data_IF_593567570015
#
_entry.id   IF_593567570015
#
_cell.length_a   1.000
_cell.length_b   1.000
_cell.length_c   1.000
_cell.angle_alpha   90.00
_cell.angle_beta   90.00
_cell.angle_gamma   90.00
#
_symmetry.space_group_name_H-M   'P 1'
#
loop_
_entity.id
_entity.type
_entity.pdbx_description
1 polymer ?
#
# COMPACT_ATOMS: atom_id res chain seq x y z
N UNK A 1 -6.09 -46.61 -21.94
CA UNK A 1 -6.58 -46.34 -20.42
C UNK A 1 -8.00 -45.46 -21.39
N UNK A 2 -9.28 -46.27 -20.64
CA UNK A 2 -10.45 -45.59 -21.23
C UNK A 2 -10.81 -44.29 -20.98
N UNK A 3 -10.68 -43.16 -21.52
CA UNK A 3 -11.30 -41.54 -21.02
C UNK A 3 -12.50 -41.83 -20.89
N UNK A 4 -12.77 -41.72 -19.75
CA UNK A 4 -13.99 -41.52 -18.74
C UNK A 4 -14.84 -40.49 -18.60
N UNK A 5 -15.85 -40.57 -18.93
CA UNK A 5 -16.89 -39.15 -18.99
C UNK A 5 -16.40 -38.16 -17.65
N UNK A 6 -16.28 -38.93 -16.63
CA UNK A 6 -15.51 -38.13 -15.23
C UNK A 6 -14.15 -37.67 -15.86
N UNK A 7 -12.90 -38.33 -16.21
CA UNK A 7 -12.34 -37.26 -16.39
C UNK A 7 -12.13 -36.39 -17.56
N UNK A 8 -13.35 -36.37 -18.27
CA UNK A 8 -13.52 -35.27 -19.55
C UNK A 8 -14.35 -34.22 -18.63
N UNK A 9 -14.78 -34.33 -17.26
CA UNK A 9 -15.50 -33.45 -16.29
C UNK A 9 -14.44 -32.63 -16.04
N UNK A 10 -13.64 -33.54 -15.26
CA UNK A 10 -12.58 -33.32 -14.19
C UNK A 10 -11.28 -32.00 -14.89
N UNK A 11 -11.30 -32.92 -16.27
CA UNK A 11 -10.28 -32.33 -17.55
C UNK A 11 -10.66 -30.38 -17.39
N UNK A 12 -12.40 -30.60 -17.94
CA UNK A 12 -12.56 -29.71 -18.05
C UNK A 12 -13.08 -28.49 -16.78
N UNK A 13 -13.54 -28.83 -15.59
CA UNK A 13 -13.41 -28.54 -14.77
C UNK A 13 -11.94 -27.25 -14.06
N UNK A 14 -10.72 -28.35 -14.49
CA UNK A 14 -9.33 -28.30 -14.28
C UNK A 14 -9.17 -26.60 -15.08
N UNK A 15 -9.58 -26.53 -16.44
CA UNK A 15 -9.34 -26.41 -17.29
C UNK A 15 -9.92 -24.47 -17.34
N UNK A 16 -11.13 -24.67 -17.03
CA UNK A 16 -12.37 -23.53 -16.70
C UNK A 16 -11.57 -22.54 -14.99
N UNK A 17 -11.28 -24.00 -14.22
CA UNK A 17 -10.22 -22.73 -13.01
C UNK A 17 -9.26 -22.26 -13.60
N UNK A 18 -8.22 -22.87 -14.52
CA UNK A 18 -7.11 -22.14 -14.82
C UNK A 18 -7.51 -20.97 -15.86
N UNK A 19 -8.31 -21.09 -16.57
CA UNK A 19 -8.95 -19.73 -17.15
C UNK A 19 -9.22 -18.97 -16.06
N UNK A 20 -9.90 -19.05 -15.13
CA UNK A 20 -10.77 -18.13 -14.34
C UNK A 20 -9.60 -17.42 -13.11
N UNK A 21 -8.43 -17.96 -13.20
CA UNK A 21 -7.75 -17.81 -11.64
C UNK A 21 -6.00 -17.25 -12.34
N UNK A 22 -6.18 -17.54 -13.71
CA UNK A 22 -4.62 -17.33 -14.17
C UNK A 22 -4.44 -16.10 -15.48
N UNK A 23 -5.51 -16.51 -16.49
CA UNK A 23 -5.72 -14.32 -17.45
C UNK A 23 -7.10 -14.97 -18.33
N UNK A 24 -7.73 -14.61 -17.76
CA UNK A 24 -9.42 -14.57 -17.61
C UNK A 24 -9.56 -13.45 -19.41
N UNK A 25 -9.09 -12.32 -19.00
CA UNK A 25 -8.97 -11.25 -20.03
C UNK A 25 -7.95 -11.53 -21.07
N UNK A 26 -6.71 -12.22 -21.00
CA UNK A 26 -5.98 -12.51 -21.99
C UNK A 26 -6.81 -14.08 -22.82
N UNK A 27 -7.17 -14.78 -22.26
CA UNK A 27 -8.14 -15.79 -22.79
C UNK A 27 -9.49 -15.35 -23.89
N UNK A 28 -10.01 -14.67 -22.82
CA UNK A 28 -11.23 -14.06 -23.38
C UNK A 28 -10.69 -12.87 -24.95
N UNK A 29 -9.93 -12.13 -25.13
CA UNK A 29 -9.26 -11.67 -25.92
C UNK A 29 -8.74 -12.93 -27.31
N UNK A 30 -7.52 -13.91 -26.41
CA UNK A 30 -7.56 -15.25 -27.97
C UNK A 30 -8.35 -15.73 -28.74
N UNK A 31 -9.44 -15.98 -27.71
CA UNK A 31 -10.61 -16.64 -28.54
C UNK A 31 -11.44 -15.98 -29.05
N UNK A 32 -11.33 -14.36 -29.22
CA UNK A 32 -12.06 -13.40 -30.01
C UNK A 32 -13.49 -13.04 -29.26
N UNK A 33 -13.49 -13.34 -28.17
CA UNK A 33 -14.90 -12.81 -27.37
C UNK A 33 -14.97 -11.83 -25.86
N UNK A 34 -14.47 -10.49 -26.95
CA UNK A 34 -13.83 -9.51 -26.42
C UNK A 34 -15.33 -8.75 -25.82
N UNK A 35 -15.45 -7.80 -24.59
CA UNK A 35 -16.53 -7.42 -24.51
C UNK A 35 -17.37 -6.47 -25.31
N UNK A 36 -17.10 -6.40 -26.37
CA UNK A 36 -18.61 -5.97 -27.54
C UNK A 36 -19.64 -7.28 -28.11
N UNK A 37 -19.98 -7.31 -27.60
CA UNK A 37 -21.81 -7.93 -28.23
C UNK A 37 -23.06 -8.16 -27.76
N UNK A 38 -23.93 -7.16 -28.15
CA UNK A 38 -25.37 -6.89 -28.19
C UNK A 38 -25.84 -7.85 -27.24
N UNK A 39 -26.65 -6.71 -25.93
CA UNK A 39 -27.56 -7.06 -25.41
C UNK A 39 -29.00 -7.73 -25.90
N UNK A 40 -28.53 -8.79 -26.24
CA UNK A 40 -29.76 -9.72 -26.90
C UNK A 40 -31.35 -9.79 -25.80
N UNK A 41 -32.13 -9.61 -26.71
CA UNK A 41 -33.05 -9.00 -26.58
C UNK A 41 -33.94 -9.66 -25.19
N UNK A 42 -35.15 -8.80 -24.33
CA UNK A 42 -35.44 -9.66 -23.41
C UNK A 42 -36.04 -10.63 -23.81
N UNK A 43 -35.67 -11.64 -23.16
CA UNK A 43 -36.23 -13.19 -23.24
C UNK A 43 -36.15 -14.38 -23.96
N UNK A 44 -34.30 -14.18 -24.65
CA UNK A 44 -33.96 -15.17 -25.24
C UNK A 44 -33.02 -15.97 -24.19
N UNK A 45 -32.88 -17.45 -24.23
CA UNK A 45 -32.18 -18.45 -23.56
C UNK A 45 -30.89 -17.96 -23.65
N UNK A 46 -29.92 -17.86 -23.17
CA UNK A 46 -28.75 -17.56 -23.00
C UNK A 46 -27.81 -18.49 -23.95
N UNK A 47 -27.26 -18.63 -25.43
CA UNK A 47 -26.73 -19.32 -26.07
C UNK A 47 -25.80 -19.89 -25.06
N UNK A 48 -24.53 -20.77 -26.01
CA UNK A 48 -23.83 -21.74 -25.49
C UNK A 48 -22.59 -20.91 -24.71
N UNK A 49 -22.21 -19.88 -25.49
CA UNK A 49 -21.26 -18.65 -25.52
C UNK A 49 -21.88 -18.08 -24.17
N UNK A 50 -22.93 -17.89 -23.97
CA UNK A 50 -23.60 -17.10 -22.56
C UNK A 50 -23.70 -17.93 -21.14
N UNK A 51 -23.65 -19.17 -21.34
CA UNK A 51 -24.05 -20.00 -20.75
C UNK A 51 -22.54 -20.58 -19.49
N UNK A 52 -21.36 -20.89 -20.58
CA UNK A 52 -20.25 -20.30 -20.59
C UNK A 52 -19.06 -19.71 -19.72
N UNK A 53 -19.78 -18.38 -20.06
CA UNK A 53 -19.19 -17.34 -19.24
C UNK A 53 -20.00 -17.19 -18.05
N UNK A 54 -21.45 -17.09 -17.78
CA UNK A 54 -21.70 -17.51 -16.78
C UNK A 54 -21.05 -18.08 -15.69
N UNK A 55 -20.81 -19.29 -16.25
CA UNK A 55 -19.76 -20.94 -15.51
C UNK A 55 -18.72 -20.29 -15.18
N UNK A 56 -17.77 -19.40 -16.29
CA UNK A 56 -16.68 -19.01 -15.74
C UNK A 56 -16.47 -17.69 -14.61
N UNK A 57 -17.75 -16.98 -14.64
CA UNK A 57 -17.83 -16.42 -13.49
C UNK A 57 -18.21 -16.42 -12.70
N UNK A 58 -19.43 -17.48 -12.43
CA UNK A 58 -19.39 -18.23 -11.35
C UNK A 58 -18.31 -19.00 -10.58
N UNK A 59 -17.51 -19.61 -10.90
CA UNK A 59 -16.35 -20.66 -11.20
C UNK A 59 -15.70 -19.47 -10.04
N UNK A 60 -15.17 -17.99 -10.82
CA UNK A 60 -14.37 -16.98 -10.11
C UNK A 60 -14.92 -16.81 -8.89
N UNK A 61 -16.47 -16.53 -8.80
CA UNK A 61 -16.96 -16.34 -7.74
C UNK A 61 -17.11 -17.10 -6.85
N UNK A 62 -17.48 -18.16 -6.78
CA UNK A 62 -17.20 -19.82 -6.03
C UNK A 62 -16.00 -19.57 -5.76
N UNK A 63 -14.66 -19.50 -6.20
CA UNK A 63 -13.39 -19.91 -5.98
C UNK A 63 -12.54 -18.48 -4.88
N UNK A 64 -13.46 -17.19 -5.22
CA UNK A 64 -12.96 -15.82 -4.31
C UNK A 64 -13.69 -16.32 -2.95
N UNK A 65 -14.74 -16.98 -3.10
CA UNK A 65 -15.56 -16.95 -1.80
C UNK A 65 -14.87 -18.41 -1.13
N UNK A 66 -14.95 -19.20 -1.81
CA UNK A 66 -13.67 -20.42 -1.39
C UNK A 66 -12.50 -20.07 -0.46
N UNK A 67 -11.51 -18.88 -1.18
CA UNK A 67 -10.19 -18.27 -0.95
C UNK A 67 -10.86 -17.89 0.58
N UNK A 68 -11.73 -16.58 0.81
CA UNK A 68 -12.20 -15.70 1.89
C UNK A 68 -12.44 -16.90 2.71
N UNK A 69 -13.15 -18.16 2.40
CA UNK A 69 -13.80 -19.29 3.60
C UNK A 69 -12.49 -19.88 4.52
N UNK A 70 -11.39 -20.18 4.04
CA UNK A 70 -10.11 -20.62 4.52
C UNK A 70 -9.54 -19.19 5.65
N UNK A 71 -10.64 -19.03 7.21
CA UNK A 71 -10.11 -18.19 7.60
C UNK A 71 -8.20 -18.08 8.19
N UNK A 72 -7.68 -17.55 7.25
CA UNK A 72 -6.47 -17.90 7.58
C UNK A 72 -6.32 -16.70 9.02
N UNK A 73 -5.88 -17.02 9.57
CA UNK A 73 -5.48 -16.33 11.56
C UNK A 73 -4.83 -15.40 10.84
N UNK A 74 -5.11 -14.07 11.75
CA UNK A 74 -4.19 -12.51 11.28
C UNK A 74 -3.15 -12.84 12.14
N UNK A 75 -2.45 -12.56 12.01
CA UNK A 75 -0.84 -12.32 12.63
C UNK A 75 -0.10 -11.05 12.82
N UNK A 76 -0.52 -10.32 11.51
CA UNK A 76 0.19 -8.86 11.69
C UNK A 76 -0.84 -7.56 11.55
N UNK A 77 -1.09 -6.44 11.74
CA UNK A 77 -1.84 -5.92 12.09
C UNK A 77 -0.72 -4.42 11.65
N UNK A 78 -0.72 -3.43 10.41
CA UNK A 78 -0.57 -2.15 10.31
C UNK A 78 -1.15 -1.12 10.56
N UNK A 79 -0.85 -0.21 11.22
CA UNK A 79 -1.56 0.93 11.66
C UNK A 79 -0.75 2.18 11.00
N UNK A 80 -1.43 2.65 10.37
CA UNK A 80 -1.04 4.33 10.01
C UNK A 80 -0.91 5.10 11.22
N UNK A 81 0.12 5.67 11.07
CA UNK A 81 -0.03 7.35 12.69
C UNK A 81 -0.88 8.56 12.18
N UNK A 82 -0.77 9.35 11.32
CA UNK A 82 -1.28 10.60 11.43
C UNK A 82 -2.60 10.43 10.52
N UNK A 83 -3.67 10.65 11.43
CA UNK A 83 -5.08 10.75 10.73
C UNK A 83 -5.71 9.38 11.72
N UNK A 84 -5.05 8.28 11.92
CA UNK A 84 -5.29 7.26 11.92
C UNK A 84 -5.27 6.78 14.11
N UNK A 85 -4.19 7.15 14.25
CA UNK A 85 -4.16 7.02 15.96
C UNK A 85 -3.95 8.55 16.34
N UNK A 86 -3.66 9.64 15.64
CA UNK A 86 -3.52 11.01 16.08
C UNK A 86 -3.71 12.21 15.01
N UNK A 87 -4.05 13.15 15.35
CA UNK A 87 -4.48 14.26 14.31
C UNK A 87 -3.80 15.37 14.81
N UNK A 88 -3.08 15.43 14.19
CA UNK A 88 -1.54 16.59 14.63
C UNK A 88 -1.20 16.35 16.37
N UNK A 89 -1.32 17.10 17.40
CA UNK A 89 -0.88 16.66 18.63
C UNK A 89 -1.84 16.37 19.57
N UNK A 90 -3.28 15.72 18.79
CA UNK A 90 -4.04 15.12 19.61
C UNK A 90 -4.15 13.56 19.17
N UNK A 91 -4.51 12.92 20.41
CA UNK A 91 -5.12 11.19 20.03
C UNK A 91 -6.34 11.14 19.58
N UNK A 92 -6.45 10.39 18.99
CA UNK A 92 -7.91 9.60 18.33
C UNK A 92 -8.67 9.51 19.61
N UNK A 93 -9.30 10.04 20.25
CA UNK A 93 -10.35 9.20 21.19
C UNK A 93 -10.83 7.76 21.89
N UNK A 94 -9.96 7.54 22.67
CA UNK A 94 -9.99 6.02 22.91
C UNK A 94 -9.05 5.26 22.13
N UNK A 95 -7.96 6.07 21.36
CA UNK A 95 -6.86 4.90 20.52
C UNK A 95 -6.01 4.35 21.75
N UNK A 96 -5.74 5.01 22.50
CA UNK A 96 -4.22 4.38 23.54
C UNK A 96 -4.97 3.26 23.84
N UNK A 97 -5.82 3.27 24.56
CA UNK A 97 -7.24 1.64 25.05
C UNK A 97 -7.11 1.15 24.31
N UNK A 98 -7.57 0.89 22.49
CA UNK A 98 -7.46 0.31 21.41
C UNK A 98 -6.15 -0.36 21.52
N UNK A 99 -5.34 -0.17 21.37
CA UNK A 99 -3.79 -0.10 21.05
C UNK A 99 -3.68 -1.20 22.54
N UNK A 100 -3.91 -0.70 23.72
CA UNK A 100 -3.78 -1.66 24.87
C UNK A 100 -4.12 -2.90 24.50
N UNK A 101 -5.67 -3.35 24.13
CA UNK A 101 -5.78 -4.31 23.57
C UNK A 101 -5.76 -4.96 22.43
N UNK A 102 -5.72 -4.21 22.19
CA UNK A 102 -4.84 -4.67 20.58
C UNK A 102 -3.37 -5.81 21.00
N UNK A 103 -2.87 -5.32 21.63
CA UNK A 103 -1.39 -5.71 22.16
C UNK A 103 -1.82 -6.67 22.83
N UNK A 104 -2.65 -7.04 23.69
CA UNK A 104 -2.78 -8.44 24.20
C UNK A 104 -3.75 -9.65 23.21
N UNK A 105 -3.83 -9.52 22.58
CA UNK A 105 -3.94 -10.60 21.06
C UNK A 105 -2.67 -11.26 20.47
N UNK A 106 -2.38 -12.24 19.84
CA UNK A 106 -1.56 -12.75 19.64
C UNK A 106 -0.95 -12.36 18.38
N UNK A 107 -1.16 -10.99 17.97
CA UNK A 107 -0.92 -10.33 16.72
C UNK A 107 0.69 -9.84 16.69
N UNK A 108 1.59 -9.10 15.77
CA UNK A 108 2.67 -8.49 15.51
C UNK A 108 1.32 -7.01 15.08
N UNK A 109 2.38 -5.91 15.69
CA UNK A 109 2.00 -5.01 15.18
C UNK A 109 3.35 -4.22 14.67
N UNK A 110 2.54 -3.40 13.90
CA UNK A 110 3.22 -2.21 13.08
C UNK A 110 3.07 -1.19 12.47
N UNK A 111 3.80 0.03 13.29
CA UNK A 111 3.40 1.41 12.57
C UNK A 111 3.44 1.91 11.57
N UNK A 112 2.80 2.76 10.74
CA UNK A 112 3.63 3.10 9.10
C UNK A 112 2.96 4.21 9.38
N UNK A 113 3.86 5.27 8.29
CA UNK A 113 3.68 6.35 7.85
C UNK A 113 4.62 6.49 6.69
N UNK A 114 3.89 7.58 6.15
CA UNK A 114 4.79 8.50 4.65
C UNK A 114 5.02 9.85 5.25
N UNK A 115 6.60 9.79 5.94
CA UNK A 115 6.94 10.92 6.22
C UNK A 115 8.26 11.35 5.57
N UNK A 116 8.65 12.43 5.24
CA UNK A 116 9.81 13.06 4.74
C UNK A 116 10.75 13.89 5.45
N UNK A 117 10.56 14.09 6.62
CA UNK A 117 10.58 15.11 7.28
C UNK A 117 10.98 14.80 8.81
N UNK A 118 10.36 14.19 9.38
CA UNK A 118 10.51 13.70 10.41
C UNK A 118 11.36 12.17 11.07
N UNK A 119 12.31 11.82 11.48
CA UNK A 119 12.94 10.72 11.67
C UNK A 119 12.29 9.78 12.97
N UNK A 120 12.95 9.14 12.44
CA UNK A 120 11.53 7.83 13.80
C UNK A 120 11.96 8.00 14.82
N UNK A 121 12.88 8.79 15.85
CA UNK A 121 13.25 9.40 16.53
C UNK A 121 11.97 10.47 17.51
N UNK A 122 11.82 11.13 16.39
CA UNK A 122 11.38 12.10 16.76
C UNK A 122 9.38 11.80 16.34
N UNK A 123 9.34 10.89 15.99
CA UNK A 123 8.13 10.13 15.44
C UNK A 123 7.60 9.70 16.81
N UNK A 124 8.28 8.51 17.12
CA UNK A 124 8.43 8.04 19.02
C UNK A 124 8.46 8.86 20.01
N UNK A 125 8.95 10.13 20.16
CA UNK A 125 8.90 11.08 21.32
C UNK A 125 7.32 11.53 21.35
N UNK A 126 6.91 11.86 19.78
CA UNK A 126 5.66 12.19 19.84
C UNK A 126 4.95 11.40 20.41
N UNK A 127 4.89 10.26 19.70
CA UNK A 127 3.72 9.42 20.23
C UNK A 127 3.82 8.64 21.82
N UNK A 128 5.07 9.01 22.20
CA UNK A 128 5.32 8.62 23.96
C UNK A 128 4.24 9.73 24.64
N UNK A 129 4.41 10.89 23.67
CA UNK A 129 3.87 12.50 24.46
C UNK A 129 2.48 12.18 24.80
N UNK A 130 1.83 11.77 23.81
CA UNK A 130 0.55 10.86 23.55
C UNK A 130 -0.02 9.89 24.21
N UNK A 131 1.22 9.59 25.32
CA UNK A 131 0.78 8.37 25.82
C UNK A 131 0.21 7.19 25.01
N UNK A 132 1.28 6.78 23.95
CA UNK A 132 1.18 5.25 23.30
C UNK A 132 2.31 4.53 24.03
N UNK A 133 1.81 3.59 24.63
CA UNK A 133 3.24 2.45 24.61
C UNK A 133 3.41 2.00 23.24
N UNK A 134 5.14 2.78 23.24
CA UNK A 134 5.10 2.08 21.09
C UNK A 134 6.18 1.76 21.07
N UNK A 135 7.21 0.95 20.77
CA UNK A 135 8.57 0.61 20.39
C UNK A 135 9.00 1.05 19.25
N UNK A 136 10.62 1.63 19.37
CA UNK A 136 11.13 2.33 18.49
C UNK A 136 11.22 0.90 17.00
N UNK A 137 11.10 -0.40 17.24
CA UNK A 137 11.38 -1.53 16.32
C UNK A 137 10.01 -2.17 15.42
N UNK A 138 9.01 -1.03 16.22
CA UNK A 138 7.86 -1.19 15.85
C UNK A 138 7.34 0.04 14.66
N UNK A 139 8.43 0.97 14.71
CA UNK A 139 8.16 1.66 13.91
C UNK A 139 8.69 1.59 12.32
N UNK A 140 7.78 1.27 11.16
CA UNK A 140 8.15 1.86 10.04
C UNK A 140 7.89 2.93 9.38
N UNK A 141 8.55 3.63 8.54
CA UNK A 141 8.27 5.10 7.52
C UNK A 141 8.88 4.69 6.31
N UNK A 142 8.67 5.78 5.31
CA UNK A 142 8.69 5.75 4.11
C UNK A 142 10.22 6.09 3.92
N UNK A 143 10.96 6.72 5.24
CA UNK A 143 12.35 6.63 4.90
C UNK A 143 13.13 5.31 5.02
N UNK A 144 12.61 4.82 6.16
CA UNK A 144 13.03 3.25 6.47
C UNK A 144 13.11 2.41 5.03
N UNK A 145 11.95 2.27 4.69
CA UNK A 145 12.19 1.95 2.85
C UNK A 145 12.78 2.63 2.17
N UNK A 146 13.25 3.65 2.09
CA UNK A 146 14.74 4.35 1.35
C UNK A 146 15.37 4.25 1.59
N UNK A 147 15.77 3.91 2.96
CA UNK A 147 17.37 3.25 3.84
C UNK A 147 17.60 1.60 3.54
N UNK A 148 15.95 0.66 3.39
CA UNK A 148 16.77 -0.38 3.32
C UNK A 148 17.09 -0.79 1.68
N UNK A 149 16.38 0.50 0.51
CA UNK A 149 16.27 -0.10 -0.30
C UNK A 149 18.20 0.87 -0.97
N UNK A 150 18.64 1.53 -0.55
CA UNK A 150 19.99 2.28 -0.76
C UNK A 150 20.85 1.06 0.23
N UNK A 151 20.38 0.23 1.07
CA UNK A 151 21.93 -0.43 1.62
C UNK A 151 21.40 -2.00 0.75
N UNK A 152 20.35 -2.24 0.03
CA UNK A 152 19.61 -3.43 -0.96
C UNK A 152 20.62 -3.39 -2.56
N UNK A 153 20.86 -1.72 -2.61
CA UNK A 153 21.24 -1.47 -3.39
C UNK A 153 22.82 -1.27 -3.89
N UNK A 154 23.49 -0.79 -2.62
CA UNK A 154 24.62 -0.44 -2.50
C UNK A 154 25.41 0.86 -3.24
N UNK A 155 24.01 1.45 -2.57
CA UNK A 155 24.26 2.93 -3.59
C UNK A 155 25.02 4.22 -2.78
N UNK A 156 25.39 5.33 -2.87
CA UNK A 156 25.61 6.29 -2.11
C UNK A 156 24.64 7.53 -2.29
N UNK A 157 23.42 7.90 -1.95
CA UNK A 157 22.82 9.17 -2.07
C UNK A 157 23.19 10.47 -1.78
N UNK A 158 22.95 11.31 -3.04
CA UNK A 158 22.01 12.36 -2.89
C UNK A 158 21.27 12.58 -2.34
N UNK A 159 21.35 12.96 -1.35
CA UNK A 159 19.56 13.43 0.09
C UNK A 159 19.34 14.63 -0.33
N UNK A 160 18.14 14.37 -0.96
CA UNK A 160 17.29 15.58 -1.49
C UNK A 160 16.09 15.21 -0.03
N UNK A 161 16.39 15.52 1.52
CA UNK A 161 15.53 15.37 2.15
C UNK A 161 15.55 16.76 3.21
N UNK A 162 14.50 17.11 4.24
CA UNK A 162 14.91 17.73 5.13
C UNK A 162 16.09 17.36 6.20
N UNK A 163 16.71 18.12 6.84
CA UNK A 163 17.89 17.66 7.77
C UNK A 163 17.27 16.78 9.06
N UNK A 164 16.43 17.29 9.44
CA UNK A 164 15.75 16.11 10.55
C UNK A 164 15.60 14.62 9.84
N UNK A 165 15.30 14.74 8.55
CA UNK A 165 15.16 13.01 7.75
C UNK A 165 16.92 12.38 7.60
N UNK A 166 17.44 13.39 7.61
CA UNK A 166 19.44 12.66 7.86
C UNK A 166 19.53 11.63 8.77
N UNK A 167 18.91 11.67 10.14
CA UNK A 167 19.16 11.21 11.30
C UNK A 167 18.60 9.56 10.81
N UNK A 168 17.36 9.51 9.79
CA UNK A 168 17.36 7.69 9.53
C UNK A 168 17.94 7.54 8.75
N UNK A 169 19.29 7.93 8.12
CA UNK A 169 20.13 7.61 6.92
C UNK A 169 21.78 7.96 7.62
N UNK A 170 21.33 7.84 8.94
CA UNK A 170 23.00 7.68 9.60
C UNK A 170 23.67 6.41 9.24
N UNK A 171 24.87 6.87 8.75
CA UNK A 171 25.68 5.23 8.66
C UNK A 171 26.07 4.93 6.87
N UNK A 172 24.61 5.62 6.15
CA UNK A 172 25.00 5.95 4.65
C UNK A 172 25.94 6.63 4.35
N UNK A 173 26.89 5.84 3.58
CA UNK A 173 27.72 6.47 2.65
C UNK A 173 27.18 7.70 1.61
N UNK A 174 27.88 9.02 1.92
CA UNK A 174 27.16 10.11 0.36
C UNK A 174 28.09 10.38 0.06
N UNK A 175 29.27 10.21 0.13
CA UNK A 175 30.40 10.87 -0.72
C UNK A 175 30.40 10.55 -2.07
N UNK A 176 30.86 10.89 -3.12
CA UNK A 176 30.78 11.21 -4.57
C UNK A 176 29.45 10.48 -4.91
N UNK A 177 28.30 11.20 -4.34
CA UNK A 177 27.11 10.62 -5.18
C UNK A 177 26.57 9.61 -5.72
N UNK A 178 26.39 8.57 -6.23
CA UNK A 178 25.55 7.81 -7.41
C UNK A 178 24.08 6.96 -7.38
N UNK A 179 23.45 7.60 -6.60
CA UNK A 179 21.87 7.69 -6.34
C UNK A 179 21.24 8.98 -6.09
N UNK A 180 20.09 9.11 -6.62
CA UNK A 180 19.79 10.45 -6.14
C UNK A 180 18.09 9.92 -5.30
N UNK A 181 17.85 10.36 -3.82
CA UNK A 181 17.07 10.21 -3.05
C UNK A 181 16.14 11.34 -2.83
N UNK A 182 14.90 12.04 -3.26
CA UNK A 182 14.08 13.17 -3.34
C UNK A 182 12.87 12.75 -2.35
N UNK A 183 12.75 13.28 -1.01
CA UNK A 183 11.62 13.69 -0.34
C UNK A 183 11.14 15.44 -0.60
N UNK A 184 10.42 15.63 0.28
CA UNK A 184 10.05 16.99 0.18
C UNK A 184 11.03 18.01 1.32
N UNK A 185 12.11 18.70 0.54
CA UNK A 185 13.42 19.27 0.91
C UNK A 185 13.01 21.01 0.51
N UNK A 186 12.38 21.68 0.52
CA UNK A 186 11.95 22.52 0.35
C UNK A 186 13.45 23.68 0.09
N UNK A 187 14.41 23.77 1.45
CA UNK A 187 15.28 24.33 1.00
C UNK A 187 16.37 23.79 -0.19
N UNK A 188 16.32 22.55 -0.83
CA UNK A 188 16.94 21.97 -1.79
C UNK A 188 16.47 22.09 -3.10
N UNK A 189 14.91 22.68 -3.16
CA UNK A 189 14.59 22.82 -4.72
C UNK A 189 14.50 24.36 -5.07
N UNK A 190 15.94 24.30 -5.60
CA UNK A 190 16.56 25.02 -6.23
C UNK A 190 17.00 24.96 -7.52
N UNK A 191 17.05 25.30 -8.65
CA UNK A 191 17.83 25.47 -9.53
C UNK A 191 19.40 24.61 -9.68
N UNK A 192 20.13 24.69 -8.64
CA UNK A 192 21.52 24.44 -8.85
C UNK A 192 22.03 22.80 -8.33
N UNK A 193 20.73 22.79 -7.11
CA UNK A 193 20.23 21.63 -6.54
C UNK A 193 19.72 20.06 -7.59
N UNK A 194 18.86 20.69 -8.03
CA UNK A 194 18.16 20.05 -8.81
C UNK A 194 18.50 19.71 -10.04
N UNK A 195 19.78 20.38 -10.91
CA UNK A 195 20.59 20.49 -11.86
C UNK A 195 21.78 19.13 -11.69
N UNK A 196 22.25 19.52 -10.65
CA UNK A 196 23.21 18.27 -9.77
C UNK A 196 22.41 16.52 -9.55
N UNK A 197 21.15 17.12 -9.30
CA UNK A 197 20.64 15.50 -9.01
C UNK A 197 20.36 15.39 -10.70
N UNK A 198 19.89 15.79 -11.83
CA UNK A 198 19.46 15.99 -12.98
C UNK A 198 20.83 14.89 -13.70
N UNK A 199 21.93 15.34 -13.52
CA UNK A 199 23.31 15.29 -13.95
C UNK A 199 23.45 13.89 -13.51
N UNK A 200 23.32 13.77 -12.28
CA UNK A 200 23.91 12.43 -11.31
C UNK A 200 22.46 11.20 -12.45
N UNK A 201 21.53 11.58 -12.83
CA UNK A 201 20.22 10.40 -13.22
C UNK A 201 21.05 10.11 -14.79
N UNK A 202 21.53 11.01 -15.44
CA UNK A 202 21.86 10.73 -16.70
C UNK A 202 23.29 10.13 -16.67
N UNK A 203 24.30 10.42 -15.56
CA UNK A 203 25.25 9.16 -15.41
C UNK A 203 24.60 7.58 -14.91
N UNK A 204 23.30 7.71 -14.85
CA UNK A 204 23.13 6.52 -14.89
C UNK A 204 22.25 5.88 -13.06
N UNK A 205 22.46 7.45 -12.41
CA UNK A 205 22.45 7.08 -11.15
C UNK A 205 20.55 6.48 -10.73
N UNK A 206 20.53 5.31 -9.81
CA UNK A 206 18.55 5.58 -9.81
C UNK A 206 17.93 7.00 -9.05
N UNK A 207 16.77 7.30 -9.36
CA UNK A 207 15.93 8.13 -8.76
C UNK A 207 14.98 7.63 -7.79
N UNK A 208 15.19 7.60 -6.48
CA UNK A 208 14.56 7.13 -5.33
C UNK A 208 13.59 8.16 -4.97
N UNK A 209 12.28 7.90 -5.03
CA UNK A 209 11.48 9.06 -4.42
C UNK A 209 10.61 8.68 -3.24
N UNK A 210 10.71 9.13 -2.20
CA UNK A 210 10.09 8.77 -0.69
C UNK A 210 8.40 8.70 -0.73
N UNK A 211 8.18 9.60 -2.22
CA UNK A 211 6.28 9.33 -2.37
C UNK A 211 6.46 11.04 -3.01
N UNK A 212 5.12 10.57 -3.85
CA UNK A 212 4.95 11.71 -5.16
C UNK A 212 3.73 12.48 -4.79
N UNK A 213 3.38 13.04 -3.77
CA UNK A 213 2.17 13.91 -2.96
C UNK A 213 2.24 14.85 -4.26
N UNK A 214 1.36 15.35 -4.57
CA UNK A 214 1.34 16.90 -5.19
C UNK A 214 1.58 18.00 -4.59
N UNK A 215 0.48 17.38 -3.70
CA UNK A 215 0.78 19.26 -2.66
C UNK A 215 0.01 18.38 -1.09
N UNK A 216 0.34 19.07 -0.37
CA UNK A 216 -0.05 18.89 1.33
C UNK A 216 -0.38 19.89 1.60
N UNK A 217 -1.50 20.27 2.78
CA UNK A 217 -2.09 21.38 3.52
C UNK A 217 -1.32 21.96 4.36
N UNK A 218 -1.31 22.98 4.66
CA UNK A 218 -0.99 23.74 6.06
C UNK A 218 -1.73 24.41 6.17
N UNK A 219 -1.17 25.34 7.65
CA UNK A 219 -2.11 26.68 7.95
C UNK A 219 -2.27 27.45 6.99
N UNK A 220 -1.20 28.00 6.51
CA UNK A 220 -1.68 29.15 4.99
C UNK A 220 -1.78 28.90 4.15
N UNK A 221 -2.69 27.60 3.85
CA UNK A 221 -3.12 26.85 2.46
C UNK A 221 -2.55 25.51 1.71
N UNK A 222 -2.69 25.54 0.73
CA UNK A 222 -2.13 24.25 0.06
C UNK A 222 -0.68 24.58 -0.57
N UNK A 223 -0.04 23.92 -0.42
CA UNK A 223 1.68 23.54 -0.69
C UNK A 223 2.36 22.34 -1.85
N UNK A 224 3.30 22.76 -2.49
CA UNK A 224 3.32 22.31 -3.30
C UNK A 224 4.24 20.61 -2.56
N UNK A 225 4.09 19.97 -2.94
CA UNK A 225 4.58 18.63 -2.34
C UNK A 225 5.76 17.92 -2.87
N UNK A 226 6.86 17.16 -2.84
CA UNK A 226 7.77 16.50 -3.47
C UNK A 226 7.27 15.84 -5.01
N UNK A 227 6.35 15.28 -5.05
CA UNK A 227 5.55 15.43 -6.98
C UNK A 227 5.85 15.89 -7.62
N UNK A 228 5.92 17.38 -8.06
CA UNK A 228 6.38 18.31 -9.26
C UNK A 228 7.75 18.10 -8.81
N UNK A 229 8.33 18.15 -8.05
CA UNK A 229 10.34 17.86 -8.37
C UNK A 229 10.26 16.55 -8.42
N UNK A 230 10.23 15.45 -8.63
CA UNK A 230 9.94 14.06 -8.74
C UNK A 230 9.84 14.45 -10.29
N UNK A 231 8.55 14.85 -10.93
CA UNK A 231 8.23 14.43 -11.73
C UNK A 231 9.13 15.41 -12.97
N UNK A 232 9.50 16.59 -12.21
CA UNK A 232 10.21 17.30 -13.35
C UNK A 232 11.59 16.91 -13.12
N UNK A 233 12.41 15.66 -12.79
CA UNK A 233 13.39 14.85 -12.76
C UNK A 233 13.36 13.81 -13.41
N UNK A 234 11.96 13.28 -13.36
CA UNK A 234 11.61 12.03 -14.09
C UNK A 234 11.47 12.48 -16.09
N UNK A 235 10.72 13.81 -16.28
CA UNK A 235 10.59 14.63 -17.11
C UNK A 235 12.00 14.31 -17.82
N UNK A 236 13.13 15.94 -17.41
CA UNK A 236 14.43 16.17 -17.86
C UNK A 236 15.05 14.88 -18.15
N UNK A 237 15.06 13.86 -17.60
CA UNK A 237 16.18 12.65 -17.45
C UNK A 237 15.50 11.22 -18.55
N UNK A 238 13.95 11.30 -18.77
CA UNK A 238 13.75 10.62 -19.30
C UNK A 238 13.52 9.03 -18.96
N UNK A 239 13.23 9.33 -17.60
CA UNK A 239 13.03 7.77 -16.32
C UNK A 239 12.16 8.22 -15.41
N UNK A 240 11.64 7.00 -15.07
CA UNK A 240 10.90 6.91 -13.72
C UNK A 240 11.63 6.89 -12.05
N UNK A 241 10.99 7.58 -11.52
CA UNK A 241 11.38 7.07 -10.18
C UNK A 241 11.09 5.78 -9.65
N UNK A 242 11.92 5.28 -8.47
CA UNK A 242 11.29 3.84 -7.93
C UNK A 242 11.05 4.59 -6.43
N UNK A 243 9.70 4.81 -6.33
CA UNK A 243 8.90 4.90 -5.39
C UNK A 243 9.09 4.18 -4.19
N UNK A 244 9.20 4.82 -3.16
CA UNK A 244 9.26 3.33 -1.95
C UNK A 244 8.05 3.56 -0.79
N UNK A 245 7.27 5.01 -0.71
CA UNK A 245 6.51 5.14 0.40
C UNK A 245 5.28 4.64 -0.08
N UNK A 246 4.10 4.44 0.16
CA UNK A 246 2.19 4.10 0.25
C UNK A 246 2.27 5.05 -0.59
N UNK A 247 1.14 4.57 -2.17
CA UNK A 247 0.68 3.06 -1.77
C UNK A 247 1.39 1.77 -2.56
N UNK A 248 2.84 2.17 -2.86
CA UNK A 248 3.65 0.95 -3.46
C UNK A 248 3.68 -0.24 -2.91
N UNK A 249 3.18 -1.35 -3.36
CA UNK A 249 3.04 -2.56 -2.95
C UNK A 249 4.92 -2.71 -2.13
N UNK A 250 5.96 -2.70 -2.15
CA UNK A 250 6.72 -2.73 -1.61
C UNK A 250 6.84 -2.27 -0.27
N UNK A 251 5.85 -1.04 0.09
CA UNK A 251 6.64 -0.45 1.19
C UNK A 251 5.71 -1.32 2.01
N UNK A 252 4.32 -1.65 2.10
CA UNK A 252 3.37 -2.91 2.87
C UNK A 252 4.51 -3.84 2.86
N UNK A 253 5.04 -4.86 2.43
CA UNK A 253 6.10 -6.00 2.13
C UNK A 253 7.25 -5.77 2.97
N UNK A 254 8.08 -4.48 3.14
CA UNK A 254 9.42 -4.08 3.72
C UNK A 254 8.29 -4.16 4.84
N UNK A 255 7.44 -3.03 5.31
CA UNK A 255 6.93 -2.99 7.03
C UNK A 255 6.10 -4.45 7.34
N UNK A 256 6.22 -5.83 6.64
CA UNK A 256 5.96 -6.92 7.15
C UNK A 256 7.58 -7.65 7.55
N UNK A 257 8.48 -6.73 6.70
CA UNK A 257 9.83 -7.87 6.76
C UNK A 257 9.78 -7.86 8.46
N UNK A 258 10.48 -9.53 8.61
CA UNK A 258 10.77 -9.68 9.84
C UNK A 258 9.85 -10.28 10.78
N UNK A 259 8.47 -10.23 10.88
CA UNK A 259 7.15 -10.71 11.30
C UNK A 259 6.46 -11.90 10.64
N UNK A 260 7.51 -12.78 9.76
CA UNK A 260 7.26 -14.23 9.07
C UNK A 260 5.69 -14.12 8.70
N UNK A 261 4.66 -12.87 8.50
CA UNK A 261 3.66 -12.93 8.02
C UNK A 261 3.67 -12.94 6.90
N UNK A 262 2.81 -13.16 6.09
CA UNK A 262 2.42 -13.21 4.06
C UNK A 262 1.28 -11.83 4.75
N UNK A 263 1.53 -11.39 3.15
CA UNK A 263 0.99 -10.01 3.48
C UNK A 263 -1.00 -10.58 3.25
N UNK A 264 -1.78 -11.84 3.10
CA UNK A 264 -2.75 -12.41 3.49
C UNK A 264 -3.40 -12.68 4.55
N UNK A 265 -1.94 -12.70 5.48
CA UNK A 265 -2.31 -13.03 7.39
C UNK A 265 -2.27 -11.40 7.90
N UNK A 266 -2.22 -10.36 7.29
CA UNK A 266 -2.17 -8.85 7.66
C UNK A 266 -3.01 -8.29 7.40
N UNK A 267 -3.22 -7.06 8.47
CA UNK A 267 -4.65 -6.12 8.35
C UNK A 267 -3.68 -4.45 7.94
N UNK A 268 -4.30 -3.74 7.43
CA UNK A 268 -3.67 -2.51 7.40
C UNK A 268 -5.22 -1.57 8.28
N UNK A 269 -4.63 -0.58 8.92
CA UNK A 269 -5.60 0.63 9.23
C UNK A 269 -5.26 1.82 8.97
N UNK A 270 -6.63 2.55 8.06
CA UNK A 270 -5.69 3.66 7.88
C UNK A 270 -6.83 4.58 7.14
N UNK A 271 -6.61 5.92 7.48
CA UNK A 271 -7.85 7.14 7.01
C UNK A 271 -7.70 7.70 5.20
N UNK A 272 -6.45 6.97 4.87
CA UNK A 272 -6.23 7.56 3.28
C UNK A 272 -6.96 5.90 1.89
N UNK A 273 -8.20 5.78 1.80
CA UNK A 273 -9.08 4.98 0.82
C UNK A 273 -7.65 4.51 -0.28
N UNK A 274 -6.64 5.42 -0.55
CA UNK A 274 -5.79 4.68 -1.90
C UNK A 274 -4.53 4.35 -1.31
N UNK A 275 -3.95 5.55 -0.30
CA UNK A 275 -2.60 5.12 -0.12
C UNK A 275 -2.62 4.03 1.10
N UNK A 276 -3.55 3.99 1.90
CA UNK A 276 -3.36 2.90 3.00
C UNK A 276 -4.19 1.68 2.47
N UNK A 277 -5.35 2.11 1.83
CA UNK A 277 -6.31 0.46 1.97
C UNK A 277 -6.45 0.16 0.85
N UNK A 278 -5.90 0.75 -0.15
CA UNK A 278 -5.62 0.17 -2.03
C UNK A 278 -4.57 -0.05 -1.95
N UNK A 279 -3.70 0.90 -1.67
CA UNK A 279 -1.92 0.05 -1.30
C UNK A 279 -2.06 -1.20 -0.42
N UNK A 280 -2.60 -1.35 0.45
CA UNK A 280 -2.23 -2.47 1.52
C UNK A 280 -3.19 -3.72 0.60
N UNK A 281 -4.41 -3.56 -0.03
CA UNK A 281 -5.11 -4.62 -0.95
C UNK A 281 -4.16 -5.32 -1.53
N UNK A 282 -3.41 -4.41 -2.73
CA UNK A 282 -2.96 -4.48 -3.75
C UNK A 282 -1.95 -5.24 -3.76
N UNK A 283 -1.08 -5.50 -1.94
CA UNK A 283 -0.44 -6.05 -1.66
C UNK A 283 -0.60 -7.19 -1.22
N UNK A 284 -2.24 -7.72 -1.19
CA UNK A 284 -2.64 -8.97 -0.72
C UNK A 284 -2.94 -8.82 1.06
N UNK A 285 -3.27 -7.89 1.46
CA UNK A 285 -3.95 -7.37 2.85
C UNK A 285 -5.25 -7.17 3.15
N UNK A 286 -5.84 -7.37 4.32
CA UNK A 286 -6.85 -6.50 4.24
C UNK A 286 -6.90 -5.50 4.90
N UNK A 287 -7.80 -4.69 4.12
CA UNK A 287 -8.05 -2.65 4.25
C UNK A 287 -9.00 -2.40 5.09
N UNK A 288 -8.55 -1.66 6.23
CA UNK A 288 -10.00 -0.83 7.20
C UNK A 288 -9.18 0.49 7.01
N UNK A 289 -10.81 0.90 6.20
CA UNK A 289 -10.69 2.08 6.21
C UNK A 289 -11.54 3.14 7.51
N UNK A 290 -10.45 3.64 8.18
CA UNK A 290 -11.32 5.15 9.65
C UNK A 290 -11.80 5.91 8.63
N UNK A 291 -12.60 6.54 9.47
CA UNK A 291 -13.39 7.50 9.10
C UNK A 291 -13.25 8.93 9.68
N UNK A 292 -11.34 8.95 10.65
CA UNK A 292 -10.71 10.13 11.32
C UNK A 292 -9.70 10.60 9.84
N UNK A 293 -9.00 11.64 10.72
CA UNK A 293 -8.18 12.03 9.45
C UNK A 293 -8.86 12.85 8.45
N UNK A 294 -7.63 12.35 7.13
CA UNK A 294 -8.58 13.46 5.72
C UNK A 294 -9.22 12.75 5.21
N UNK A 295 -10.58 11.18 5.47
CA UNK A 295 -11.61 10.89 5.42
C UNK A 295 -12.22 11.75 5.07
N UNK A 296 -12.82 11.51 3.94
CA UNK A 296 -14.01 12.07 3.44
C UNK A 296 -15.47 10.96 3.00
N UNK A 297 -16.09 11.66 3.46
CA UNK A 297 -17.56 10.68 2.76
C UNK A 297 -17.74 10.68 1.20
N UNK A 298 -17.34 9.10 1.22
CA UNK A 298 -17.38 8.43 -0.41
C UNK A 298 -16.00 8.01 -0.88
N UNK A 299 -15.30 8.48 -0.07
CA UNK A 299 -13.99 8.12 -0.08
C UNK A 299 -13.48 6.72 -0.04
N UNK A 300 -14.88 5.61 0.47
CA UNK A 300 -14.46 3.87 0.40
C UNK A 300 -14.86 3.81 -1.13
N UNK A 301 -15.67 4.62 -2.00
CA UNK A 301 -15.91 4.05 -3.22
C UNK A 301 -14.95 4.43 -4.53
N UNK A 302 -13.93 5.09 -3.97
CA UNK A 302 -12.54 5.61 -4.85
C UNK A 302 -11.87 4.57 -5.26
N UNK A 303 -12.09 3.40 -4.62
CA UNK A 303 -10.56 2.20 -4.78
C UNK A 303 -11.77 0.63 -5.43
N UNK A 304 -11.36 -0.29 -6.01
CA UNK A 304 -11.67 -1.27 -6.19
C UNK A 304 -10.97 -2.68 -6.55
N UNK A 305 -10.86 -3.51 -5.61
CA UNK A 305 -12.07 -3.88 -4.31
C UNK A 305 -12.05 -2.82 -3.33
N UNK A 306 -13.37 -2.45 -2.96
CA UNK A 306 -13.77 -1.58 -1.80
C UNK A 306 -13.03 -2.05 -0.35
N UNK A 307 -12.72 -1.36 0.30
CA UNK A 307 -12.35 -0.92 1.79
C UNK A 307 -12.87 -2.69 2.31
N UNK A 308 -11.63 -3.56 2.93
CA UNK A 308 -12.84 -5.03 3.61
C UNK A 308 -13.66 -4.19 4.61
N UNK A 309 -13.34 -3.60 5.17
CA UNK A 309 -14.75 -2.85 6.49
C UNK A 309 -13.68 -0.99 6.08
N UNK A 310 -14.92 -0.29 6.52
CA UNK A 310 -14.83 1.11 6.88
C UNK A 310 -15.86 0.81 8.36
N UNK A 311 -14.80 2.20 8.93
CA UNK A 311 -15.58 2.34 10.47
C UNK A 311 -14.98 3.52 10.64
N UNK A 312 -15.84 4.07 12.18
CA UNK A 312 -16.16 5.49 12.82
C UNK A 312 -14.24 5.98 13.12
N UNK A 313 -13.86 4.85 13.97
CA UNK A 313 -12.09 4.85 14.07
C UNK A 313 -11.56 4.08 14.52
N UNK A 314 -9.87 4.31 14.49
CA UNK A 314 -8.92 3.08 15.11
C UNK A 314 -9.79 2.17 16.38
N UNK A 315 -9.95 2.72 17.14
CA UNK A 315 -10.96 1.66 18.28
C UNK A 315 -11.73 0.74 17.87
N UNK A 316 -12.85 1.49 16.61
CA UNK A 316 -13.77 0.67 15.96
C UNK A 316 -13.32 -0.77 14.81
N UNK A 317 -12.29 -0.45 14.48
CA UNK A 317 -11.73 -1.49 13.88
C UNK A 317 -10.38 -2.14 14.43
N UNK A 318 -10.49 -2.03 15.80
CA UNK A 318 -9.74 -2.77 16.64
C UNK A 318 -10.80 -4.10 17.24
N UNK A 319 -11.73 -3.17 17.62
CA UNK A 319 -12.88 -4.25 18.20
C UNK A 319 -13.40 -5.59 16.78
N UNK A 320 -13.63 -4.40 16.09
CA UNK A 320 -13.98 -5.96 14.60
C UNK A 320 -12.65 -6.59 14.57
N UNK A 321 -11.47 -6.12 14.61
CA UNK A 321 -10.07 -7.00 14.50
C UNK A 321 -10.57 -8.68 15.33
N UNK A 322 -10.15 -7.98 17.12
CA UNK A 322 -10.58 -8.57 18.01
C UNK A 322 -11.45 -9.35 17.73
N UNK A 323 -13.11 -9.22 17.06
CA UNK A 323 -13.84 -9.67 17.19
C UNK A 323 -14.42 -11.20 16.40
N UNK A 324 -13.72 -10.65 14.75
CA UNK A 324 -14.03 -11.75 13.50
C UNK A 324 -12.84 -11.91 12.64
N UNK A 325 -11.34 -11.69 13.57
CA UNK A 325 -10.19 -11.48 12.28
C UNK A 325 -9.19 -12.78 13.22
N UNK A 326 -9.45 -12.83 14.58
CA UNK A 326 -8.82 -13.31 15.68
C UNK A 326 -9.57 -14.67 16.39
#
# INVERSE_FOLDING_TARGET
MAFTLYSLLQAALLFVNAIAVLHEERFLRRIGWGTDQGIGGFGEEPGIKGQLMNLIRSVRTVMRVRRMAARRALKAVLVDLSGTLHIEDSAVPGAQEALKRLRSAPVSIRFVTNTTKECKRDLLERLRKLEFDIKEDEIFTSLTAARNLLEQKQVRPLLLVEDNALHDFKGIDTGEPNAVVIGLAPDHFNYQTMNKAFRLILDGAPLIAIHKARYYKRKDGLTLGPGPFVTGLEYAADVEATVVGKPEQTFFLEALRGTGCRPEEAVMIGDDCRDDVGGAQNAGMLGILVKTGKYREGDEGKITPPPYLTCESFPHAVDHILRHLL
#
